data_IF_958700851598
#
_entry.id   IF_958700851598
#
_cell.length_a   1.000
_cell.length_b   1.000
_cell.length_c   1.000
_cell.angle_alpha   90.00
_cell.angle_beta   90.00
_cell.angle_gamma   90.00
#
_symmetry.space_group_name_H-M   'P 1'
#
loop_
_entity.id
_entity.type
_entity.pdbx_description
1 polymer ?
#
# COMPACT_ATOMS: atom_id res chain seq x y z
N UNK A 1 -28.92 16.39 -4.37
CA UNK A 1 -27.75 16.44 -4.99
C UNK A 1 -28.81 17.42 -6.27
N UNK A 2 -29.72 16.93 -7.01
CA UNK A 2 -30.14 17.32 -8.16
C UNK A 2 -30.73 18.77 -7.89
N UNK A 3 -32.02 18.68 -7.01
CA UNK A 3 -32.56 19.74 -6.45
C UNK A 3 -31.17 20.80 -5.69
N UNK A 4 -30.42 20.79 -5.20
CA UNK A 4 -29.43 21.88 -4.71
C UNK A 4 -28.96 22.62 -6.26
N UNK A 5 -28.72 21.49 -7.13
CA UNK A 5 -27.94 22.17 -8.38
C UNK A 5 -29.21 22.69 -9.02
N UNK A 6 -30.38 22.81 -8.93
CA UNK A 6 -31.44 23.34 -9.67
C UNK A 6 -31.53 24.69 -8.89
N UNK A 7 -31.12 25.04 -7.86
CA UNK A 7 -31.81 25.96 -6.89
C UNK A 7 -30.23 27.21 -6.57
N UNK A 8 -29.58 26.63 -7.51
CA UNK A 8 -28.40 27.65 -7.29
C UNK A 8 -28.49 28.62 -8.64
N UNK A 9 -28.49 30.09 -8.14
CA UNK A 9 -27.82 30.59 -9.50
C UNK A 9 -27.17 30.92 -10.15
N UNK A 10 -27.06 31.03 -11.62
CA UNK A 10 -26.27 30.57 -12.72
C UNK A 10 -24.90 31.22 -12.39
N UNK A 11 -23.93 32.09 -11.71
CA UNK A 11 -23.12 32.50 -10.98
C UNK A 11 -22.27 31.81 -9.79
N UNK A 12 -23.23 31.06 -9.16
CA UNK A 12 -22.81 30.08 -8.14
C UNK A 12 -22.67 29.05 -9.41
N UNK A 13 -23.51 28.46 -9.90
CA UNK A 13 -23.57 27.47 -10.57
C UNK A 13 -22.16 26.90 -11.44
N UNK A 14 -22.04 28.10 -12.16
CA UNK A 14 -20.47 28.02 -13.18
C UNK A 14 -19.31 27.86 -11.85
N UNK A 15 -19.34 28.51 -10.92
CA UNK A 15 -18.59 28.56 -10.09
C UNK A 15 -17.61 27.30 -9.49
N UNK A 16 -19.00 26.59 -8.81
CA UNK A 16 -19.39 25.06 -8.56
C UNK A 16 -19.07 23.93 -9.92
N UNK A 17 -19.27 24.41 -10.90
CA UNK A 17 -19.08 23.57 -12.20
C UNK A 17 -17.48 23.70 -12.87
N UNK A 18 -17.04 24.39 -12.24
CA UNK A 18 -15.22 24.51 -12.45
C UNK A 18 -14.13 23.99 -11.75
N UNK A 19 -15.67 24.11 -10.36
CA UNK A 19 -14.09 23.47 -9.05
C UNK A 19 -14.75 22.05 -9.36
N UNK A 20 -15.26 21.63 -9.87
CA UNK A 20 -15.75 19.75 -10.13
C UNK A 20 -14.95 19.57 -11.04
N UNK A 21 -15.02 20.72 -12.07
CA UNK A 21 -13.77 19.72 -13.41
C UNK A 21 -12.59 19.42 -13.21
N UNK A 22 -12.07 21.12 -12.07
CA UNK A 22 -10.81 21.22 -11.54
C UNK A 22 -10.31 19.88 -10.81
N UNK A 23 -11.39 19.49 -9.81
CA UNK A 23 -11.47 18.15 -9.35
C UNK A 23 -10.75 17.08 -9.74
N UNK A 24 -11.78 17.07 -11.03
CA UNK A 24 -11.54 15.72 -12.12
C UNK A 24 -10.44 15.60 -12.57
N UNK A 25 -10.20 16.90 -13.56
CA UNK A 25 -8.81 17.16 -13.97
C UNK A 25 -7.81 16.64 -13.18
N UNK A 26 -7.57 16.62 -11.82
CA UNK A 26 -6.58 16.46 -10.98
C UNK A 26 -6.88 14.66 -11.09
N UNK A 27 -7.33 13.92 -10.98
CA UNK A 27 -7.25 12.53 -11.22
C UNK A 27 -6.86 12.30 -12.19
N UNK A 28 -7.55 12.94 -12.85
CA UNK A 28 -6.95 12.54 -14.86
C UNK A 28 -5.17 12.50 -15.18
N UNK A 29 -5.00 14.18 -14.58
CA UNK A 29 -3.49 14.37 -14.47
C UNK A 29 -2.57 12.80 -14.30
N UNK A 30 -2.95 12.08 -12.86
CA UNK A 30 -2.39 11.27 -12.25
C UNK A 30 -2.39 9.74 -13.52
N UNK A 31 -3.35 9.69 -14.04
CA UNK A 31 -3.79 8.58 -15.14
C UNK A 31 -2.24 8.82 -16.22
N UNK A 32 -2.12 10.11 -16.58
CA UNK A 32 -1.21 10.10 -17.45
C UNK A 32 0.27 9.90 -17.17
N UNK A 33 0.79 10.62 -15.54
CA UNK A 33 2.01 10.27 -14.55
C UNK A 33 2.52 8.86 -14.78
N UNK A 34 1.36 8.14 -14.22
CA UNK A 34 1.47 6.27 -13.77
C UNK A 34 2.13 5.84 -15.45
N UNK A 35 1.42 6.52 -16.53
CA UNK A 35 1.60 5.76 -18.38
C UNK A 35 3.16 5.91 -18.53
N UNK A 36 4.14 7.36 -17.70
CA UNK A 36 5.12 7.07 -17.90
C UNK A 36 6.10 7.45 -17.19
N UNK A 37 5.95 7.04 -16.18
CA UNK A 37 6.79 6.94 -14.54
C UNK A 37 7.46 5.18 -14.13
N UNK A 38 7.20 4.07 -15.05
CA UNK A 38 6.94 2.94 -14.82
C UNK A 38 8.83 3.07 -14.74
N UNK A 39 9.83 3.80 -15.12
CA UNK A 39 10.97 2.94 -15.28
C UNK A 39 12.39 4.60 -14.61
N UNK A 40 12.08 5.35 -13.39
CA UNK A 40 12.93 5.98 -12.83
C UNK A 40 12.52 5.79 -11.53
N UNK A 41 13.41 5.27 -10.67
CA UNK A 41 14.02 5.15 -9.52
C UNK A 41 12.95 4.96 -8.09
N UNK A 42 12.78 3.38 -8.25
CA UNK A 42 12.56 2.67 -6.86
C UNK A 42 13.43 3.10 -5.97
N UNK A 43 13.96 3.80 -5.29
CA UNK A 43 14.62 3.74 -4.11
C UNK A 43 14.32 2.45 -3.17
N UNK A 44 14.92 2.04 -2.58
CA UNK A 44 14.75 0.72 -1.30
C UNK A 44 14.09 1.74 -0.32
N UNK A 45 12.69 2.44 -0.58
CA UNK A 45 12.38 2.66 0.65
C UNK A 45 11.80 1.74 1.92
N UNK A 46 12.34 1.88 2.94
CA UNK A 46 12.30 1.19 4.32
C UNK A 46 10.66 1.07 4.55
N UNK A 47 10.53 0.27 5.25
CA UNK A 47 8.55 -0.31 5.86
C UNK A 47 8.41 1.12 6.79
N UNK A 48 9.68 1.36 7.30
CA UNK A 48 9.80 2.56 8.20
C UNK A 48 9.14 3.75 8.17
N UNK A 49 9.83 4.51 6.85
CA UNK A 49 9.55 5.63 5.87
C UNK A 49 8.39 5.73 5.17
N UNK A 50 7.63 4.46 4.83
CA UNK A 50 6.14 4.23 4.66
C UNK A 50 5.20 4.67 5.60
N UNK A 51 5.47 3.98 6.92
CA UNK A 51 4.71 4.56 7.78
C UNK A 51 4.56 5.62 8.16
N UNK A 52 5.64 6.73 8.16
CA UNK A 52 5.94 7.96 8.53
C UNK A 52 4.94 8.74 7.31
N UNK A 53 5.24 8.52 6.41
CA UNK A 53 5.06 9.07 4.61
C UNK A 53 3.46 9.04 4.50
N UNK A 54 3.02 7.26 4.98
CA UNK A 54 1.38 7.13 4.91
C UNK A 54 0.47 8.11 6.07
N UNK A 55 1.08 8.46 7.15
CA UNK A 55 0.36 8.91 8.30
C UNK A 55 0.57 10.35 7.99
N UNK A 56 1.74 11.03 7.43
CA UNK A 56 1.70 12.38 7.56
C UNK A 56 0.81 12.49 6.06
N UNK A 57 0.57 12.23 5.55
CA UNK A 57 -0.49 12.58 4.04
C UNK A 57 -2.24 12.16 4.88
N UNK A 58 -2.50 11.05 5.58
CA UNK A 58 -3.59 11.06 6.26
C UNK A 58 -3.62 12.28 7.41
N UNK A 59 -3.14 12.98 8.26
CA UNK A 59 -2.52 14.29 8.61
C UNK A 59 -3.48 15.60 7.31
N UNK A 60 -2.45 15.16 6.91
CA UNK A 60 -2.10 16.26 5.43
C UNK A 60 -3.98 16.25 5.12
N UNK A 61 -4.40 15.11 4.82
CA UNK A 61 -5.99 15.34 4.30
C UNK A 61 -6.97 15.49 5.37
N UNK A 62 -6.21 15.90 6.77
CA UNK A 62 -7.37 16.45 7.60
C UNK A 62 -8.62 15.09 7.73
N UNK A 63 -8.37 13.90 7.54
CA UNK A 63 -9.41 13.05 8.45
C UNK A 63 -8.62 12.05 9.19
N UNK A 64 -9.83 11.83 9.97
CA UNK A 64 -9.44 11.27 11.51
C UNK A 64 -9.12 9.30 11.34
N UNK A 65 -8.13 9.41 9.93
CA UNK A 65 -8.05 7.83 9.52
C UNK A 65 -6.66 7.52 10.91
N UNK A 66 -6.14 6.64 10.96
CA UNK A 66 -5.04 6.06 11.28
C UNK A 66 -4.78 4.71 10.58
N UNK A 67 -3.27 4.60 9.80
CA UNK A 67 -2.77 3.88 8.89
C UNK A 67 -2.54 1.95 9.36
N UNK A 68 -2.92 1.92 11.13
CA UNK A 68 -2.44 0.96 11.87
C UNK A 68 -2.26 -0.56 11.49
N UNK A 69 -3.63 -0.55 10.31
CA UNK A 69 -3.46 -2.25 9.67
C UNK A 69 -2.93 -2.37 8.49
N UNK A 70 -2.68 -1.58 7.92
CA UNK A 70 -1.62 -1.21 6.55
C UNK A 70 -0.29 -0.93 7.00
N UNK A 71 0.28 -0.23 7.78
CA UNK A 71 1.52 -0.66 8.65
C UNK A 71 2.00 -1.74 8.81
N UNK A 72 0.94 -2.32 10.06
CA UNK A 72 1.07 -3.69 10.42
C UNK A 72 1.41 -4.69 9.35
N UNK A 73 0.32 -4.41 8.09
CA UNK A 73 0.04 -5.80 7.02
C UNK A 73 1.87 -5.95 6.33
N UNK A 74 1.98 -4.36 6.26
CA UNK A 74 3.71 -3.77 5.62
C UNK A 74 4.66 -4.35 6.36
N UNK A 75 4.56 -4.04 7.44
CA UNK A 75 5.94 -4.57 7.99
C UNK A 75 6.53 -5.84 8.64
N UNK A 76 5.11 -6.68 8.39
CA UNK A 76 5.01 -8.16 8.31
C UNK A 76 5.48 -8.66 7.39
N UNK A 77 5.42 -8.18 6.05
CA UNK A 77 5.29 -8.95 4.90
C UNK A 77 7.27 -8.34 4.52
N UNK A 78 8.14 -7.38 4.75
CA UNK A 78 9.04 -6.14 5.22
C UNK A 78 10.03 -7.42 6.18
N UNK A 79 9.27 -7.95 7.40
CA UNK A 79 10.31 -8.62 8.34
C UNK A 79 10.48 -10.10 8.09
N UNK A 80 9.31 -10.40 7.20
CA UNK A 80 9.39 -11.99 6.75
C UNK A 80 10.63 -12.22 5.39
N UNK A 81 11.09 -11.42 4.63
CA UNK A 81 12.00 -11.11 3.62
C UNK A 81 13.27 -10.80 4.27
N UNK A 82 13.12 -9.98 5.10
CA UNK A 82 14.63 -9.85 6.24
C UNK A 82 15.19 -10.31 7.04
N UNK A 83 13.77 -11.49 7.95
CA UNK A 83 14.59 -12.57 8.39
C UNK A 83 15.18 -13.79 8.02
N UNK A 84 14.57 -14.48 6.74
CA UNK A 84 15.20 -15.51 5.74
C UNK A 84 16.39 -14.91 5.19
N UNK A 85 16.35 -14.05 4.44
CA UNK A 85 17.16 -13.85 3.57
C UNK A 85 18.47 -13.71 4.14
N UNK A 86 18.56 -13.35 5.66
CA UNK A 86 19.78 -12.88 6.71
C UNK A 86 20.19 -14.74 6.77
N UNK A 87 18.78 -15.58 7.48
CA UNK A 87 19.05 -16.84 7.42
C UNK A 87 19.79 -17.69 5.94
N UNK A 88 19.28 -17.54 4.82
CA UNK A 88 19.81 -18.14 3.79
C UNK A 88 21.46 -17.44 3.59
N UNK A 89 21.54 -16.40 3.87
CA UNK A 89 23.05 -16.01 3.31
C UNK A 89 23.99 -16.35 4.19
N UNK A 90 23.41 -16.42 5.49
CA UNK A 90 24.26 -17.51 6.49
C UNK A 90 24.65 -18.11 5.93
N UNK A 91 23.72 -20.01 5.76
CA UNK A 91 23.86 -21.21 5.64
C UNK A 91 24.45 -20.95 3.73
N UNK A 92 24.09 -20.47 3.39
CA UNK A 92 25.34 -20.82 1.85
C UNK A 92 27.11 -20.11 2.12
N UNK A 93 27.43 -19.18 3.34
CA UNK A 93 28.86 -19.04 3.32
C UNK A 93 29.17 -20.63 4.29
N UNK A 94 28.44 -21.39 5.06
CA UNK A 94 28.77 -22.49 5.65
C UNK A 94 28.79 -23.51 4.71
N UNK A 95 28.11 -23.74 4.03
CA UNK A 95 28.49 -24.65 2.56
C UNK A 95 29.68 -24.56 1.54
N UNK A 96 30.39 -23.62 2.04
CA UNK A 96 31.15 -23.44 1.43
C UNK A 96 32.70 -24.26 1.98
N UNK A 97 32.58 -24.21 3.05
CA UNK A 97 33.54 -24.88 3.93
C UNK A 97 33.74 -26.49 4.11
N UNK A 98 33.02 -26.86 4.53
CA UNK A 98 32.92 -28.22 4.42
C UNK A 98 33.53 -29.31 3.11
N UNK A 99 34.71 -29.47 2.23
CA UNK A 99 35.03 -30.34 1.81
C UNK A 99 36.49 -30.91 1.68
N UNK A 100 36.76 -31.35 3.29
CA UNK A 100 38.03 -32.22 2.71
C UNK A 100 38.09 -33.39 4.57
N UNK A 101 37.81 -34.95 4.23
CA UNK A 101 38.70 -35.98 4.68
C UNK A 101 37.91 -36.41 6.09
N UNK A 102 37.26 -36.97 6.20
CA UNK A 102 37.97 -38.70 7.02
C UNK A 102 38.86 -38.42 8.27
N UNK A 103 38.19 -39.09 9.51
CA UNK A 103 38.06 -40.75 9.46
C UNK A 103 37.80 -40.49 11.46
N UNK A 104 36.69 -41.55 11.56
CA UNK A 104 36.50 -42.38 12.77
C UNK A 104 36.54 -42.13 14.30
N UNK A 105 36.13 -41.88 15.37
CA UNK A 105 36.33 -42.97 16.82
C UNK A 105 34.76 -42.40 17.65
N UNK A 106 34.95 -43.46 18.66
CA UNK A 106 32.80 -43.33 19.10
C UNK A 106 33.90 -42.98 20.62
N UNK A 107 33.06 -42.41 20.93
CA UNK A 107 32.42 -42.88 22.76
C UNK A 107 31.07 -42.72 23.08
N UNK A 108 30.30 -42.99 24.41
CA UNK A 108 28.92 -42.94 24.22
C UNK A 108 28.57 -41.75 25.79
N UNK A 109 27.61 -40.98 25.67
CA UNK A 109 27.14 -40.34 27.03
C UNK A 109 25.89 -39.71 27.03
N UNK A 110 24.61 -40.64 27.24
CA UNK A 110 23.17 -40.57 27.43
C UNK A 110 23.01 -39.21 28.73
N UNK A 111 22.31 -38.02 28.47
CA UNK A 111 20.95 -37.62 28.92
C UNK A 111 20.74 -36.59 28.31
N UNK A 112 18.95 -36.04 28.25
CA UNK A 112 18.44 -35.66 27.72
C UNK A 112 18.22 -34.21 28.40
N UNK A 113 17.98 -33.14 27.98
CA UNK A 113 17.55 -32.05 28.25
C UNK A 113 16.46 -31.31 27.14
N UNK A 114 15.56 -31.20 26.98
CA UNK A 114 14.57 -30.59 26.44
C UNK A 114 14.31 -29.38 26.44
N UNK A 115 15.27 -28.55 25.24
CA UNK A 115 15.12 -27.38 24.49
C UNK A 115 14.60 -27.24 23.26
N UNK A 116 13.73 -26.73 23.60
CA UNK A 116 13.16 -26.12 21.97
C UNK A 116 13.30 -25.61 21.20
N UNK A 117 14.81 -25.97 20.47
CA UNK A 117 15.20 -25.29 19.52
C UNK A 117 14.29 -25.69 18.08
N UNK A 118 13.61 -24.65 18.33
CA UNK A 118 13.21 -25.20 16.56
C UNK A 118 14.12 -24.85 15.21
N UNK A 119 14.03 -26.19 14.97
CA UNK A 119 15.23 -26.37 13.85
C UNK A 119 14.30 -25.17 13.08
N UNK A 120 14.83 -24.14 12.57
CA UNK A 120 15.07 -23.49 11.42
C UNK A 120 15.12 -23.63 10.18
N UNK A 121 13.94 -24.70 9.72
CA UNK A 121 13.88 -25.52 8.76
C UNK A 121 14.26 -24.16 7.36
N UNK A 122 15.03 -24.35 6.50
CA UNK A 122 14.95 -23.56 5.37
C UNK A 122 13.72 -23.86 4.53
N UNK A 123 13.01 -22.58 4.22
CA UNK A 123 11.62 -22.64 3.97
C UNK A 123 12.23 -22.88 2.76
N UNK A 124 11.41 -23.77 1.70
CA UNK A 124 11.05 -24.23 0.29
C UNK A 124 10.77 -22.65 -0.70
N UNK A 125 10.89 -23.07 -2.02
CA UNK A 125 10.68 -22.21 -2.90
C UNK A 125 9.49 -21.99 -2.90
N UNK A 126 8.63 -23.21 -2.49
CA UNK A 126 7.27 -23.10 -2.45
C UNK A 126 6.31 -22.19 -1.73
N UNK A 127 7.01 -22.76 -0.61
CA UNK A 127 6.24 -21.75 0.59
C UNK A 127 6.80 -20.42 0.55
N UNK A 128 7.62 -19.91 0.09
CA UNK A 128 8.64 -18.41 -0.33
C UNK A 128 7.26 -17.84 -1.17
N UNK A 129 6.64 -18.35 -2.43
CA UNK A 129 6.06 -18.09 -3.31
C UNK A 129 4.94 -17.94 -3.12
N UNK A 130 3.92 -18.56 -2.29
CA UNK A 130 2.60 -18.86 -1.46
C UNK A 130 2.60 -17.18 -0.66
N UNK A 131 3.61 -17.50 0.01
CA UNK A 131 3.69 -15.93 0.98
C UNK A 131 4.03 -14.87 0.60
N UNK A 132 4.65 -14.88 -0.87
CA UNK A 132 4.54 -13.74 -1.51
C UNK A 132 3.42 -12.94 -1.74
N UNK A 133 2.67 -14.21 -2.40
CA UNK A 133 1.71 -13.85 -3.41
C UNK A 133 0.42 -13.65 -2.11
N UNK A 134 0.30 -14.42 -0.64
CA UNK A 134 -0.35 -14.26 0.37
C UNK A 134 -0.22 -12.09 0.74
N UNK A 135 1.34 -11.85 1.18
CA UNK A 135 1.21 -11.08 1.88
C UNK A 135 1.33 -9.63 0.20
N UNK A 136 1.08 -9.71 -1.04
CA UNK A 136 1.00 -9.06 -1.92
C UNK A 136 -0.99 -8.73 -1.79
N UNK A 137 -1.78 -9.71 -1.08
CA UNK A 137 -3.02 -9.87 -1.44
C UNK A 137 -3.22 -9.19 -0.03
N UNK A 138 -2.76 -9.56 0.98
CA UNK A 138 -2.99 -8.88 2.44
C UNK A 138 -2.88 -7.14 2.51
N UNK A 139 -1.65 -6.99 2.01
CA UNK A 139 -1.38 -5.52 1.44
C UNK A 139 -2.08 -4.88 1.03
N UNK A 140 -3.24 -5.11 -0.52
CA UNK A 140 -3.62 -4.44 -1.16
C UNK A 140 -4.94 -4.53 -0.99
N UNK A 141 -5.74 -5.49 -0.36
CA UNK A 141 -6.53 -5.90 -0.10
C UNK A 141 -6.52 -4.34 2.01
N UNK A 142 -5.73 -4.23 2.29
CA UNK A 142 -5.48 -3.03 3.67
C UNK A 142 -5.20 -1.86 3.26
N UNK A 143 -4.55 -1.52 1.59
CA UNK A 143 -4.64 -0.63 0.46
C UNK A 143 -6.05 0.17 0.55
N UNK A 144 -6.91 -0.63 0.11
CA UNK A 144 -8.01 -0.28 0.01
C UNK A 144 -9.03 -0.31 0.67
N UNK A 145 -8.97 -0.88 1.73
CA UNK A 145 -9.85 -0.53 3.09
C UNK A 145 -9.17 0.90 3.98
N UNK A 146 -7.84 1.41 3.78
CA UNK A 146 -7.83 2.36 3.75
C UNK A 146 -8.24 3.39 3.20
N UNK A 147 -8.44 3.34 1.54
CA UNK A 147 -8.93 4.02 1.05
C UNK A 147 -10.66 4.16 1.29
N UNK A 148 -11.37 2.87 1.30
CA UNK A 148 -12.21 2.96 1.94
C UNK A 148 -12.80 3.88 2.92
N UNK A 149 -11.63 3.65 3.85
CA UNK A 149 -12.06 4.37 5.28
C UNK A 149 -11.68 5.56 5.30
N UNK A 150 -11.35 6.28 4.04
CA UNK A 150 -10.98 7.52 3.93
C UNK A 150 -11.78 8.47 2.98
N UNK A 151 -12.61 7.53 2.33
CA UNK A 151 -14.11 7.27 1.46
C UNK A 151 -14.88 7.80 2.53
N UNK A 152 -15.25 7.26 3.47
CA UNK A 152 -15.85 7.47 4.01
C UNK A 152 -16.07 8.39 5.11
N UNK A 153 -14.91 8.94 5.67
CA UNK A 153 -14.73 9.99 6.40
C UNK A 153 -15.05 11.33 5.65
N UNK A 154 -14.44 11.25 4.49
CA UNK A 154 -14.31 12.57 3.54
C UNK A 154 -16.09 13.04 2.77
N UNK A 155 -16.72 11.87 2.87
CA UNK A 155 -18.49 11.91 2.74
C UNK A 155 -18.82 12.45 4.39
N UNK A 156 -18.76 11.85 5.56
CA UNK A 156 -19.28 12.03 6.48
C UNK A 156 -19.07 12.60 7.66
N UNK A 157 -17.44 13.71 7.39
CA UNK A 157 -16.58 13.70 8.51
C UNK A 157 -17.14 15.23 8.84
N UNK A 158 -16.82 15.87 9.79
CA UNK A 158 -17.29 17.17 10.25
C UNK A 158 -16.53 18.37 9.31
N UNK A 159 -16.90 19.63 9.66
CA UNK A 159 -16.36 20.62 8.75
C UNK A 159 -15.11 20.32 8.04
N UNK A 160 -15.32 20.92 6.66
CA UNK A 160 -14.35 20.91 5.09
C UNK A 160 -13.14 21.67 5.75
N UNK A 161 -12.56 21.36 6.43
CA UNK A 161 -10.79 22.12 7.11
C UNK A 161 -9.90 21.89 5.48
N UNK A 162 -10.00 21.67 4.56
CA UNK A 162 -9.55 21.88 3.54
C UNK A 162 -9.97 21.62 2.32
N UNK A 163 -9.88 22.68 1.14
CA UNK A 163 -10.66 22.92 0.05
C UNK A 163 -10.13 21.11 -0.79
N UNK A 164 -11.17 20.97 -1.32
CA UNK A 164 -11.56 19.78 -1.82
C UNK A 164 -10.15 19.17 -3.28
N UNK A 165 -10.03 20.50 -3.94
CA UNK A 165 -9.00 20.64 -5.15
C UNK A 165 -7.32 19.82 -4.38
N UNK A 166 -7.46 20.09 -2.88
CA UNK A 166 -6.25 19.84 -1.95
C UNK A 166 -6.27 18.47 -1.59
N UNK A 167 -7.09 18.61 -1.08
CA UNK A 167 -7.71 16.44 -0.86
C UNK A 167 -7.23 15.60 -1.88
N UNK A 168 -7.87 15.89 -3.45
CA UNK A 168 -7.74 15.40 -4.28
C UNK A 168 -6.02 15.33 -4.41
N UNK A 169 -5.35 16.13 -4.58
CA UNK A 169 -3.75 15.83 -4.50
C UNK A 169 -3.36 15.38 -3.56
N UNK A 170 -3.21 15.29 -2.30
CA UNK A 170 -3.14 14.59 -1.39
C UNK A 170 -3.51 13.21 -1.29
N UNK A 171 -4.79 12.56 -1.73
CA UNK A 171 -5.50 11.42 -2.33
C UNK A 171 -4.50 10.53 -3.18
N UNK A 172 -4.19 11.23 -4.10
CA UNK A 172 -3.07 11.18 -5.11
C UNK A 172 -1.75 10.72 -4.47
N UNK A 173 -0.95 11.76 -4.07
CA UNK A 173 0.46 11.41 -3.00
C UNK A 173 0.22 10.35 -2.16
N UNK A 174 -1.19 9.75 -1.49
CA UNK A 174 -1.48 8.75 -1.07
C UNK A 174 -1.20 7.19 -1.55
N UNK A 175 -2.09 7.02 -2.54
CA UNK A 175 -2.42 6.20 -3.36
C UNK A 175 -0.95 5.90 -4.52
N UNK A 176 -0.49 6.98 -4.32
CA UNK A 176 0.96 7.06 -5.59
C UNK A 176 2.49 6.36 -4.43
N UNK A 177 2.37 6.27 -2.90
CA UNK A 177 2.93 6.05 -1.89
C UNK A 177 2.45 4.66 -1.80
N UNK A 178 1.76 4.14 -1.56
CA UNK A 178 0.46 3.24 -1.66
C UNK A 178 1.07 1.72 -3.42
N UNK A 179 1.07 2.47 -3.57
CA UNK A 179 1.18 1.82 -5.38
C UNK A 179 3.18 1.38 -5.24
N UNK A 180 4.17 2.58 -4.73
CA UNK A 180 5.51 2.36 -4.76
C UNK A 180 6.00 1.55 -4.14
N UNK A 181 5.13 1.44 -2.41
CA UNK A 181 5.62 0.54 -1.56
C UNK A 181 5.28 -0.86 -2.07
N UNK A 182 3.87 -1.12 -2.64
CA UNK A 182 3.35 -2.55 -3.70
C UNK A 182 4.49 -2.91 -4.13
N UNK A 183 4.99 -2.53 -5.26
CA UNK A 183 5.95 -2.04 -6.27
C UNK A 183 7.13 -2.41 -5.57
N UNK A 184 7.61 -1.79 -4.48
CA UNK A 184 8.88 -2.45 -3.86
C UNK A 184 8.87 -3.58 -3.37
N UNK A 185 7.89 -4.05 -2.52
CA UNK A 185 7.93 -5.68 -1.91
C UNK A 185 7.71 -6.72 -2.73
N UNK A 186 7.20 -6.53 -3.79
CA UNK A 186 7.06 -7.12 -4.87
C UNK A 186 8.44 -7.69 -5.80
N UNK A 187 9.32 -6.73 -5.80
CA UNK A 187 10.62 -6.71 -6.02
C UNK A 187 11.49 -7.66 -5.81
N UNK A 188 11.20 -7.29 -3.77
CA UNK A 188 12.21 -7.61 -2.40
C UNK A 188 11.33 -9.57 -2.80
N UNK A 189 10.22 -9.60 -2.65
CA UNK A 189 9.22 -11.14 -3.14
C UNK A 189 10.24 -12.23 -4.42
N UNK A 190 10.65 -11.04 -5.48
CA UNK A 190 11.17 -11.72 -6.71
C UNK A 190 12.72 -12.37 -6.14
N UNK A 191 13.37 -10.98 -5.41
CA UNK A 191 14.63 -11.02 -5.32
C UNK A 191 14.87 -12.32 -3.99
N UNK A 192 13.82 -12.43 -3.43
CA UNK A 192 14.20 -13.85 -2.06
C UNK A 192 13.82 -14.83 -2.73
N UNK A 193 12.93 -15.06 -3.94
CA UNK A 193 12.25 -16.30 -4.86
C UNK A 193 13.46 -16.78 -5.44
N UNK A 194 14.46 -15.95 -6.38
CA UNK A 194 15.49 -15.65 -6.90
C UNK A 194 17.02 -16.66 -6.13
N UNK A 195 16.93 -15.98 -4.80
CA UNK A 195 17.67 -16.03 -3.90
C UNK A 195 17.65 -17.93 -3.05
N UNK A 196 16.45 -18.14 -2.72
CA UNK A 196 16.42 -19.22 -2.59
C UNK A 196 16.39 -20.49 -3.56
N UNK A 197 15.40 -20.05 -4.60
CA UNK A 197 15.56 -21.02 -6.13
C UNK A 197 16.89 -20.96 -6.56
N UNK A 198 17.90 -20.90 -6.08
CA UNK A 198 19.00 -20.54 -7.07
C UNK A 198 19.47 -21.70 -7.48
N UNK A 199 19.04 -23.31 -6.72
CA UNK A 199 19.68 -24.47 -7.50
C UNK A 199 18.38 -25.25 -8.08
N UNK A 200 17.00 -24.68 -8.31
CA UNK A 200 16.27 -24.56 -9.19
C UNK A 200 16.06 -24.55 -10.84
N UNK A 201 15.71 -25.05 -11.80
CA UNK A 201 15.74 -24.63 -12.86
C UNK A 201 14.79 -23.98 -13.51
N UNK A 202 15.42 -22.85 -14.53
CA UNK A 202 14.56 -21.89 -14.41
C UNK A 202 13.77 -21.94 -15.41
N UNK A 203 12.95 -23.00 -15.93
CA UNK A 203 11.54 -23.42 -16.26
C UNK A 203 10.76 -23.99 -15.03
N UNK A 204 11.34 -23.59 -14.27
CA UNK A 204 10.11 -23.93 -12.48
C UNK A 204 10.24 -22.90 -11.76
N UNK A 205 11.58 -21.70 -11.73
CA UNK A 205 11.35 -20.94 -10.79
C UNK A 205 10.99 -19.48 -12.08
N UNK A 206 11.11 -19.38 -13.11
CA UNK A 206 10.86 -18.11 -13.58
C UNK A 206 9.43 -17.75 -13.88
N UNK A 207 8.17 -19.30 -13.57
CA UNK A 207 7.14 -18.90 -13.53
C UNK A 207 6.55 -18.14 -12.26
N UNK A 208 7.27 -18.49 -11.10
CA UNK A 208 6.97 -18.20 -9.67
C UNK A 208 7.10 -16.70 -9.70
N UNK A 209 8.77 -16.34 -10.25
CA UNK A 209 9.07 -14.56 -10.26
C UNK A 209 7.82 -14.23 -10.99
N UNK A 210 7.75 -14.42 -12.05
CA UNK A 210 6.81 -13.96 -13.15
C UNK A 210 5.53 -13.67 -12.36
N UNK A 211 4.85 -14.82 -11.80
CA UNK A 211 3.79 -14.03 -10.87
C UNK A 211 3.37 -13.61 -9.80
N UNK A 212 4.35 -13.47 -8.82
CA UNK A 212 4.54 -13.06 -7.89
C UNK A 212 4.92 -11.08 -8.46
N UNK A 213 5.98 -10.82 -9.75
CA UNK A 213 5.58 -9.47 -10.33
C UNK A 213 4.38 -9.15 -11.04
N UNK A 214 3.88 -10.04 -11.63
CA UNK A 214 2.19 -9.65 -12.21
C UNK A 214 0.95 -9.48 -10.92
N UNK A 215 1.49 -10.50 -10.15
CA UNK A 215 0.36 -9.94 -8.76
C UNK A 215 1.16 -8.48 -8.00
N UNK A 216 2.13 -8.01 -8.20
CA UNK A 216 2.76 -7.09 -7.56
C UNK A 216 2.15 -5.49 -8.71
N UNK A 217 2.01 -5.88 -10.37
CA UNK A 217 1.43 -4.86 -11.09
C UNK A 217 -0.04 -5.10 -10.82
N UNK A 218 -0.79 -5.98 -10.34
CA UNK A 218 -1.97 -6.09 -10.20
C UNK A 218 -2.66 -5.29 -9.55
N UNK A 219 -1.75 -5.56 -7.73
CA UNK A 219 -2.40 -5.06 -7.17
C UNK A 219 -2.06 -3.23 -7.02
N UNK A 220 -1.44 -2.69 -7.73
CA UNK A 220 -0.97 -1.27 -8.52
C UNK A 220 -1.88 -0.65 -8.89
N UNK A 221 -2.82 -1.61 -10.00
CA UNK A 221 -3.61 -1.02 -10.22
C UNK A 221 -5.00 -0.78 -10.11
N UNK A 222 -5.47 -2.34 -8.95
CA UNK A 222 -6.54 -2.75 -8.00
C UNK A 222 -6.38 -1.61 -7.00
N UNK A 223 -5.49 -0.86 -6.42
CA UNK A 223 -5.14 0.63 -5.51
C UNK A 223 -5.48 1.55 -6.15
N UNK A 224 -4.93 1.81 -7.80
CA UNK A 224 -5.66 2.69 -8.48
C UNK A 224 -6.99 3.15 -9.04
N UNK A 225 -7.76 1.42 -9.32
CA UNK A 225 -8.97 1.51 -9.46
C UNK A 225 -10.20 2.13 -8.65
N UNK A 226 -9.38 1.74 -6.97
CA UNK A 226 -9.73 2.00 -5.71
C UNK A 226 -9.98 3.80 -5.63
N UNK A 227 -8.58 4.55 -6.05
CA UNK A 227 -8.61 5.86 -5.94
C UNK A 227 -9.81 6.45 -7.23
N UNK A 228 -10.33 6.09 -8.26
CA UNK A 228 -11.02 6.51 -8.92
C UNK A 228 -12.39 6.52 -8.48
N UNK A 229 -12.11 5.47 -7.80
CA UNK A 229 -13.88 5.40 -6.70
C UNK A 229 -14.22 6.63 -5.76
N UNK A 230 -13.16 7.46 -5.39
CA UNK A 230 -12.81 8.56 -4.21
C UNK A 230 -12.94 9.72 -5.03
N UNK A 231 -13.09 10.14 -6.63
CA UNK A 231 -13.33 11.20 -7.15
C UNK A 231 -14.94 11.52 -7.00
N UNK A 232 -15.72 10.88 -7.41
CA UNK A 232 -17.64 10.83 -7.59
C UNK A 232 -17.59 11.39 -5.57
N UNK A 233 -17.08 10.28 -4.82
CA UNK A 233 -17.22 10.66 -3.47
C UNK A 233 -16.62 12.74 -2.91
N UNK A 234 -15.49 12.92 -3.31
CA UNK A 234 -14.82 14.33 -3.10
C UNK A 234 -15.93 15.14 -3.98
N UNK A 235 -16.26 14.85 -5.03
CA UNK A 235 -17.07 15.40 -5.72
C UNK A 235 -18.50 15.73 -5.24
N UNK A 236 -19.03 14.31 -4.72
CA UNK A 236 -20.18 14.72 -4.07
C UNK A 236 -20.15 15.48 -2.80
N UNK A 237 -19.26 15.28 -1.27
CA UNK A 237 -19.08 15.79 -0.61
C UNK A 237 -19.17 17.46 -0.72
N UNK A 238 -18.02 17.90 -1.55
CA UNK A 238 -18.22 18.71 -2.20
C UNK A 238 -19.50 19.98 -2.36
N UNK A 239 -20.08 19.05 -3.24
CA UNK A 239 -21.41 19.69 -3.40
C UNK A 239 -22.37 20.00 -2.20
N UNK A 240 -21.62 18.94 -1.36
CA UNK A 240 -23.00 18.54 0.24
C UNK A 240 -22.51 20.33 0.61
N UNK A 241 -20.78 20.12 1.00
CA UNK A 241 -20.50 21.27 1.67
C UNK A 241 -21.48 22.73 0.93
N UNK A 242 -20.52 22.57 -0.25
CA UNK A 242 -21.57 24.11 -0.55
C UNK A 242 -22.84 24.28 -0.73
N UNK A 243 -23.75 23.28 -0.28
CA UNK A 243 -25.09 23.45 -0.35
C UNK A 243 -25.38 23.71 1.51
N UNK A 244 -24.39 23.28 2.29
CA UNK A 244 -25.11 23.40 3.65
C UNK A 244 -24.59 24.93 4.21
N UNK A 245 -23.71 25.64 3.58
CA UNK A 245 -22.89 27.19 3.51
C UNK A 245 -24.32 27.91 3.01
N UNK A 246 -24.79 27.77 2.14
CA UNK A 246 -26.16 28.14 1.60
C UNK A 246 -28.00 28.37 2.22
N UNK A 247 -27.34 27.74 3.40
CA UNK A 247 -28.57 27.89 4.29
C UNK A 247 -28.12 27.46 5.46
N UNK A 248 -27.98 28.80 6.34
CA UNK A 248 -27.86 29.00 7.42
C UNK A 248 -28.84 28.61 8.20
N UNK A 249 -29.31 27.57 8.91
CA UNK A 249 -30.13 27.13 10.16
C UNK A 249 -30.82 28.20 10.91
N UNK A 250 -32.38 28.53 10.92
CA UNK A 250 -33.49 28.76 11.13
C UNK A 250 -32.61 29.38 12.96
N UNK A 251 -31.85 30.31 13.24
CA UNK A 251 -31.40 30.56 14.63
C UNK A 251 -30.09 31.43 15.04
N UNK A 252 -29.51 31.54 13.48
CA UNK A 252 -28.25 32.62 13.99
C UNK A 252 -29.17 34.07 13.58
N UNK A 253 -29.26 34.76 14.26
CA UNK A 253 -29.42 36.14 14.66
C UNK A 253 -28.13 36.90 14.51
N UNK A 254 -28.19 38.10 13.63
CA UNK A 254 -26.84 38.56 13.38
C UNK A 254 -26.96 39.48 14.93
N UNK A 255 -25.61 39.18 15.98
CA UNK A 255 -25.73 40.05 17.01
C UNK A 255 -25.08 41.16 16.64
N UNK A 256 -26.17 42.45 16.89
CA UNK A 256 -25.51 44.06 16.43
C UNK A 256 -24.62 44.49 17.56
#
# INVERSE_FOLDING_TARGET
VQSFLASLDGEKLELLKNDLISIKDIFAAKELENEESQEDQASEEKGEEFASTLTELLFELHVAATPDKLNKAMKKAHDWVEEDEATVSVNMAEQSEENTGEEETEEKAENPEEDKKEERRTKTVEEVYMLSIESLAEVTARCIEQLHKVAELILHGQEEEKPAQDQARVLIKLTTAMCKEVASLSKKFMNFLTTVGSDKKAEVLNPMINSVLLEGCNSTTYIQDALQLLLPVLQVSHIQTAGSEAHPGPGQTPSS
#
